data_IF_065776485988
#
_entry.id   IF_065776485988
#
_cell.length_a   1.000
_cell.length_b   1.000
_cell.length_c   1.000
_cell.angle_alpha   90.00
_cell.angle_beta   90.00
_cell.angle_gamma   90.00
#
_symmetry.space_group_name_H-M   'P 1'
#
loop_
_entity.id
_entity.type
_entity.pdbx_description
1 polymer ?
#
# COMPACT_ATOMS: atom_id res chain seq x y z
N UNK A 1 38.93 37.50 -11.31
CA UNK A 1 37.92 36.41 -11.06
C UNK A 1 36.72 36.43 -9.88
N UNK A 2 35.76 37.03 -10.49
CA UNK A 2 34.60 36.68 -9.58
C UNK A 2 32.99 36.96 -9.79
N UNK A 3 33.36 36.31 -10.99
CA UNK A 3 32.05 36.06 -11.67
C UNK A 3 31.39 34.31 -12.03
N UNK A 4 31.99 33.52 -11.26
CA UNK A 4 31.43 32.11 -11.01
C UNK A 4 30.49 31.72 -9.59
N UNK A 5 30.53 32.43 -8.93
CA UNK A 5 30.14 32.26 -7.30
C UNK A 5 28.40 32.40 -7.69
N UNK A 6 27.16 33.21 -8.41
CA UNK A 6 26.34 33.84 -8.35
C UNK A 6 25.53 32.29 -9.01
N UNK A 7 25.73 31.83 -9.85
CA UNK A 7 24.92 30.79 -10.60
C UNK A 7 24.83 29.51 -9.56
N UNK A 8 25.37 29.41 -8.37
CA UNK A 8 24.83 28.39 -7.49
C UNK A 8 24.18 28.78 -6.89
N UNK A 9 23.57 29.90 -6.90
CA UNK A 9 22.14 30.35 -5.28
C UNK A 9 20.87 30.47 -6.09
N UNK A 10 20.63 30.43 -7.30
CA UNK A 10 19.44 30.86 -8.28
C UNK A 10 18.70 29.25 -8.28
N UNK A 11 19.56 28.24 -8.15
CA UNK A 11 19.13 26.92 -8.27
C UNK A 11 18.05 26.31 -7.09
N UNK A 12 18.62 26.99 -5.70
CA UNK A 12 17.92 26.62 -4.72
C UNK A 12 16.71 27.71 -4.30
N UNK A 13 16.24 28.60 -4.88
CA UNK A 13 15.36 29.13 -4.92
C UNK A 13 14.00 28.83 -6.29
N UNK A 14 14.21 27.82 -7.18
CA UNK A 14 13.18 27.50 -7.51
C UNK A 14 12.13 26.47 -7.57
N UNK A 15 12.71 25.65 -6.04
CA UNK A 15 11.90 24.72 -5.94
C UNK A 15 10.48 25.12 -5.58
N UNK A 16 9.26 24.88 -5.88
CA UNK A 16 7.90 24.75 -5.38
C UNK A 16 7.56 24.39 -4.18
N UNK A 17 7.63 24.68 -3.05
CA UNK A 17 6.83 23.37 -1.71
C UNK A 17 6.02 22.43 -2.55
N UNK A 18 6.67 21.60 -2.10
CA UNK A 18 5.33 20.28 -3.07
C UNK A 18 4.34 20.63 -1.78
N UNK A 19 3.22 20.37 -3.12
CA UNK A 19 1.83 20.60 -1.97
C UNK A 19 1.53 19.42 -1.13
N UNK A 20 0.87 18.82 -0.47
CA UNK A 20 0.65 17.98 0.40
C UNK A 20 -1.08 18.11 1.11
N UNK A 21 -1.31 16.62 1.07
CA UNK A 21 -2.63 16.78 1.80
C UNK A 21 -2.21 15.47 3.18
N UNK A 22 -3.88 15.59 3.34
CA UNK A 22 -3.73 14.40 4.14
C UNK A 22 -4.97 13.18 3.89
N UNK A 23 -4.24 12.13 4.00
CA UNK A 23 -5.30 10.26 3.51
C UNK A 23 -5.85 9.93 5.18
N UNK A 24 -6.98 10.00 5.45
CA UNK A 24 -7.76 9.34 6.66
C UNK A 24 -8.33 8.20 5.92
N UNK A 25 -8.59 7.71 7.08
CA UNK A 25 -9.75 6.37 6.32
C UNK A 25 -10.23 4.92 7.50
N UNK A 26 -10.66 3.95 7.14
CA UNK A 26 -11.26 3.28 7.74
C UNK A 26 -11.33 1.89 7.08
N UNK A 27 -10.36 1.02 7.45
CA UNK A 27 -10.32 -0.70 7.08
C UNK A 27 -11.82 -1.09 7.41
N UNK A 28 -12.82 -1.73 6.60
CA UNK A 28 -14.14 -2.11 6.46
C UNK A 28 -14.29 -3.54 6.57
N UNK A 29 -15.04 -4.01 7.80
CA UNK A 29 -15.20 -5.53 7.15
C UNK A 29 -16.89 -5.80 6.90
N UNK A 30 -17.43 -6.55 6.42
CA UNK A 30 -19.15 -6.98 6.57
C UNK A 30 -19.66 -7.04 7.95
N UNK A 31 -20.63 -6.86 8.13
CA UNK A 31 -21.28 -6.49 9.49
C UNK A 31 -21.00 -8.12 9.97
N UNK A 32 -20.55 -7.99 11.00
CA UNK A 32 -20.28 -9.14 12.21
C UNK A 32 -18.89 -9.74 11.99
N UNK A 33 -18.34 -9.27 11.15
CA UNK A 33 -16.70 -9.79 11.36
C UNK A 33 -15.75 -8.37 11.94
N UNK A 34 -15.00 -8.63 12.83
CA UNK A 34 -13.32 -8.12 13.28
C UNK A 34 -12.60 -7.99 13.08
N UNK A 35 -11.67 -6.95 12.39
CA UNK A 35 -10.24 -7.17 12.30
C UNK A 35 -9.63 -7.54 13.84
N UNK A 36 -9.15 -9.18 13.86
CA UNK A 36 -8.24 -9.57 15.05
C UNK A 36 -7.52 -8.82 15.90
N UNK A 37 -6.89 -8.19 14.86
CA UNK A 37 -5.77 -6.88 15.19
C UNK A 37 -4.99 -5.89 14.61
N UNK A 38 -4.73 -4.62 14.87
CA UNK A 38 -4.59 -3.65 13.81
C UNK A 38 -4.02 -4.41 12.73
N UNK A 39 -4.76 -3.59 11.39
CA UNK A 39 -4.34 -3.98 10.54
C UNK A 39 -3.60 -2.97 10.02
N UNK A 40 -2.07 -3.62 8.91
CA UNK A 40 -0.94 -2.64 8.27
C UNK A 40 -1.63 -2.60 7.28
N UNK A 41 -1.46 -0.91 7.41
CA UNK A 41 -1.98 -0.10 6.09
C UNK A 41 -0.80 0.60 5.55
N UNK A 42 -0.48 0.47 4.42
CA UNK A 42 0.55 1.05 3.22
C UNK A 42 -0.04 1.45 1.67
N UNK A 43 0.46 2.66 1.96
CA UNK A 43 0.40 3.63 0.79
C UNK A 43 1.56 3.70 -0.15
N UNK A 44 0.88 3.15 -1.50
CA UNK A 44 1.85 3.17 -2.62
C UNK A 44 1.88 4.18 -3.73
N UNK A 45 2.95 5.01 -3.65
CA UNK A 45 3.16 5.76 -5.18
C UNK A 45 3.24 4.82 -6.37
N UNK A 46 3.21 5.56 -7.18
CA UNK A 46 3.24 5.30 -8.49
C UNK A 46 4.51 4.32 -8.94
N UNK A 47 5.23 4.44 -8.56
CA UNK A 47 6.47 3.78 -8.77
C UNK A 47 6.45 2.24 -7.80
N UNK A 48 5.69 1.96 -7.33
CA UNK A 48 5.40 1.30 -6.50
C UNK A 48 3.98 0.06 -6.65
N UNK A 49 3.34 0.79 -7.33
CA UNK A 49 1.95 -0.08 -7.92
C UNK A 49 2.41 -0.35 -8.85
N UNK A 50 2.93 -0.64 -9.59
CA UNK A 50 3.62 -1.36 -10.64
C UNK A 50 4.07 -2.73 -9.90
N UNK A 51 4.95 -2.41 -8.94
CA UNK A 51 5.69 -3.70 -8.54
C UNK A 51 5.06 -4.67 -7.96
N UNK A 52 3.87 -4.27 -6.92
CA UNK A 52 2.44 -4.27 -6.15
C UNK A 52 2.51 -6.24 -7.14
N UNK A 53 1.68 -5.20 -8.18
CA UNK A 53 0.98 -5.92 -9.48
C UNK A 53 1.99 -7.11 -10.22
N UNK A 54 3.10 -6.60 -10.32
CA UNK A 54 4.11 -7.58 -10.74
C UNK A 54 4.14 -8.90 -9.73
N UNK A 55 4.63 -8.12 -9.24
CA UNK A 55 4.85 -9.25 -7.73
C UNK A 55 3.87 -10.17 -7.73
N UNK A 56 2.70 -9.89 -7.28
CA UNK A 56 1.45 -10.43 -6.79
C UNK A 56 1.06 -11.33 -8.34
N UNK A 57 1.10 -10.88 -9.35
CA UNK A 57 1.37 -11.39 -10.56
C UNK A 57 2.20 -12.93 -10.98
N UNK A 58 3.38 -12.62 -10.62
CA UNK A 58 4.29 -13.16 -10.59
C UNK A 58 4.22 -14.14 -9.71
N UNK A 59 4.25 -14.22 -8.56
CA UNK A 59 3.74 -15.21 -7.29
C UNK A 59 2.67 -16.35 -7.72
N UNK A 60 1.63 -15.61 -8.04
CA UNK A 60 0.42 -16.56 -8.47
C UNK A 60 0.64 -17.50 -9.58
N UNK A 61 1.46 -17.39 -10.78
CA UNK A 61 1.80 -17.80 -11.47
C UNK A 61 2.73 -19.06 -11.40
N UNK A 62 3.67 -18.43 -10.31
CA UNK A 62 4.64 -19.82 -9.66
C UNK A 62 3.68 -20.40 -9.34
N UNK A 63 3.10 -20.00 -8.24
CA UNK A 63 2.09 -20.91 -7.13
C UNK A 63 0.86 -22.03 -8.69
N UNK A 64 0.60 -21.19 -9.37
CA UNK A 64 -0.07 -21.96 -10.23
C UNK A 64 0.41 -23.38 -10.89
N UNK A 65 1.66 -23.27 -11.72
CA UNK A 65 2.67 -24.23 -12.20
C UNK A 65 3.00 -25.05 -10.66
N UNK A 66 3.31 -24.68 -9.65
CA UNK A 66 3.59 -25.47 -8.86
C UNK A 66 2.29 -26.47 -7.98
N UNK A 67 1.27 -25.69 -8.07
CA UNK A 67 0.31 -26.54 -7.29
C UNK A 67 -1.00 -27.22 -8.70
N UNK A 68 -0.78 -27.22 -10.09
CA UNK A 68 -1.47 -27.88 -10.46
C UNK A 68 -2.37 -29.32 -9.83
N UNK A 69 -1.04 -30.20 -9.64
CA UNK A 69 -2.35 -31.25 -9.41
C UNK A 69 -3.54 -31.34 -8.16
N UNK A 70 -2.95 -30.10 -7.40
CA UNK A 70 -3.61 -30.29 -6.32
C UNK A 70 -4.70 -29.24 -6.26
N UNK A 71 -4.62 -28.33 -7.54
CA UNK A 71 -5.91 -27.32 -8.11
C UNK A 71 -7.27 -28.38 -8.49
N UNK A 72 -6.76 -29.46 -9.32
CA UNK A 72 -7.47 -30.64 -9.86
C UNK A 72 -8.03 -31.54 -8.94
N UNK A 73 -7.82 -31.43 -7.98
CA UNK A 73 -8.53 -32.50 -6.66
C UNK A 73 -9.14 -31.61 -5.71
N UNK A 74 -8.92 -30.18 -5.62
CA UNK A 74 -9.24 -29.39 -4.26
C UNK A 74 -9.06 -27.99 -4.92
N UNK A 75 -10.55 -27.47 -5.42
CA UNK A 75 -10.23 -26.27 -6.11
C UNK A 75 -10.06 -24.80 -5.30
N UNK A 76 -10.90 -25.19 -3.74
CA UNK A 76 -10.86 -24.33 -2.69
C UNK A 76 -9.95 -23.88 -2.31
N UNK A 77 -8.46 -24.93 -2.40
CA UNK A 77 -7.12 -24.77 -2.28
C UNK A 77 -6.52 -23.22 -3.04
N UNK A 78 -6.77 -22.82 -4.15
CA UNK A 78 -6.56 -21.61 -4.60
C UNK A 78 -6.92 -20.40 -3.77
N UNK A 79 -7.85 -20.04 -3.11
CA UNK A 79 -8.34 -19.02 -2.35
C UNK A 79 -6.91 -19.28 -0.93
N UNK A 80 -6.68 -20.15 -0.95
CA UNK A 80 -5.46 -20.26 0.34
C UNK A 80 -3.82 -19.93 -0.42
N UNK A 81 -3.86 -20.97 -1.38
CA UNK A 81 -2.30 -20.37 -2.09
C UNK A 81 -2.76 -18.76 -2.88
N UNK A 82 -3.56 -18.28 -3.28
CA UNK A 82 -4.21 -16.86 -3.44
C UNK A 82 -3.50 -15.51 -2.35
N UNK A 83 -4.08 -16.24 -1.31
CA UNK A 83 -3.98 -15.42 0.08
C UNK A 83 -3.00 -15.42 0.57
N UNK A 84 -2.00 -16.54 0.23
CA UNK A 84 -0.13 -16.25 0.33
C UNK A 84 0.05 -15.75 -0.81
N UNK A 85 0.00 -15.88 -1.75
CA UNK A 85 0.70 -15.00 -2.66
C UNK A 85 0.74 -13.19 -2.27
N UNK A 86 -1.17 -13.08 -2.21
CA UNK A 86 -1.09 -11.64 -2.00
C UNK A 86 -0.31 -11.33 -0.49
N UNK A 87 -0.44 -11.78 0.66
CA UNK A 87 0.77 -11.76 1.77
C UNK A 87 2.16 -11.64 1.62
N UNK A 88 2.55 -12.84 0.96
CA UNK A 88 4.35 -12.52 0.50
C UNK A 88 4.28 -11.13 -0.14
N UNK A 89 3.53 -10.52 -1.38
CA UNK A 89 3.65 -9.60 -2.43
C UNK A 89 3.66 -8.19 -1.52
N UNK A 90 2.55 -8.51 -0.62
CA UNK A 90 2.38 -7.15 0.33
C UNK A 90 3.62 -7.14 1.05
N UNK A 91 4.12 -8.11 2.06
CA UNK A 91 5.60 -8.04 2.62
C UNK A 91 6.77 -7.71 1.98
N UNK A 92 6.80 -8.16 0.63
CA UNK A 92 7.57 -7.73 -0.28
C UNK A 92 7.76 -6.25 -0.71
N UNK A 93 6.73 -5.33 -0.81
CA UNK A 93 6.88 -3.97 -1.07
C UNK A 93 6.95 -3.47 -0.21
N UNK A 94 6.51 -3.94 0.79
CA UNK A 94 7.19 -2.83 2.51
C UNK A 94 8.55 -3.24 2.23
N UNK A 95 9.01 -4.39 2.49
CA UNK A 95 10.50 -4.47 2.56
C UNK A 95 11.34 -3.66 1.14
N UNK A 96 10.78 -3.69 0.22
CA UNK A 96 11.67 -3.10 -0.98
C UNK A 96 11.42 -0.96 -0.51
N UNK A 97 10.20 -0.72 -0.24
CA UNK A 97 10.09 0.62 0.31
C UNK A 97 11.27 0.83 1.31
N UNK A 98 11.22 0.09 2.30
CA UNK A 98 11.95 0.17 3.67
C UNK A 98 13.41 0.71 3.13
N UNK A 99 14.03 -0.36 2.08
CA UNK A 99 15.08 -0.24 1.32
C UNK A 99 15.65 0.75 0.39
N UNK A 100 14.83 1.82 0.06
CA UNK A 100 14.42 2.95 -0.71
C UNK A 100 14.77 3.87 0.16
N UNK A 101 16.33 4.80 -0.44
CA UNK A 101 16.81 5.78 0.44
C UNK A 101 15.57 7.15 0.90
N UNK A 102 14.74 7.11 -0.77
CA UNK A 102 13.86 8.12 -0.87
C UNK A 102 12.68 8.98 -0.21
N UNK A 103 13.01 7.97 0.91
CA UNK A 103 11.94 8.51 1.92
C UNK A 103 11.66 7.99 3.34
N UNK A 104 10.99 8.51 4.38
CA UNK A 104 10.88 7.34 5.60
C UNK A 104 9.80 6.46 5.43
N UNK A 105 9.56 5.37 5.48
CA UNK A 105 9.13 4.39 5.30
C UNK A 105 8.04 4.55 6.40
N UNK A 106 7.99 5.13 7.61
CA UNK A 106 6.78 5.35 8.22
C UNK A 106 5.66 6.88 7.96
N UNK A 107 6.31 7.17 6.66
CA UNK A 107 5.16 8.20 6.94
C UNK A 107 3.70 7.50 5.29
N UNK A 108 4.52 6.00 5.10
CA UNK A 108 3.90 5.22 4.16
C UNK A 108 3.10 4.33 4.84
N UNK A 109 3.76 3.48 5.64
CA UNK A 109 3.45 2.67 6.55
C UNK A 109 2.85 2.46 7.96
N UNK A 110 1.44 2.30 8.06
CA UNK A 110 0.67 2.68 9.53
C UNK A 110 0.09 1.89 10.15
N UNK A 111 -0.22 1.81 11.04
CA UNK A 111 -0.60 0.15 11.71
C UNK A 111 -2.11 1.24 12.16
N UNK A 112 -3.50 0.42 11.61
CA UNK A 112 -4.94 0.66 12.34
C UNK A 112 -5.20 1.35 13.45
N UNK A 113 -6.27 2.06 14.18
CA UNK A 113 -6.58 1.68 16.02
C UNK A 113 -7.37 0.48 15.66
N UNK A 114 -7.89 0.34 16.93
CA UNK A 114 -8.60 -1.43 17.00
C UNK A 114 -9.76 -1.14 16.77
N UNK A 115 -10.39 0.28 16.20
CA UNK A 115 -11.44 0.32 15.37
C UNK A 115 -11.50 0.90 13.45
N UNK A 116 -9.86 0.01 13.47
CA UNK A 116 -9.73 -0.07 11.74
C UNK A 116 -9.34 1.31 11.68
N UNK A 117 -9.41 2.54 11.97
CA UNK A 117 -8.75 3.56 11.60
C UNK A 117 -7.42 4.15 10.85
N UNK A 118 -7.10 4.87 10.22
CA UNK A 118 -5.36 5.03 10.07
C UNK A 118 -5.80 6.60 9.40
N UNK A 119 -4.25 6.82 9.31
CA UNK A 119 -4.07 8.43 8.82
C UNK A 119 -2.70 8.80 8.07
N UNK A 120 -1.94 9.33 7.10
CA UNK A 120 -1.36 10.05 6.55
C UNK A 120 -1.50 11.46 6.21
N UNK A 121 -0.21 11.70 6.78
CA UNK A 121 0.07 12.92 7.28
C UNK A 121 1.01 13.55 5.82
N UNK A 122 1.00 14.59 5.41
CA UNK A 122 2.11 15.33 4.34
C UNK A 122 2.10 14.57 3.10
N UNK A 123 1.12 13.69 2.81
CA UNK A 123 1.16 12.89 1.75
C UNK A 123 0.85 13.99 0.47
N UNK A 124 2.08 13.90 -0.75
CA UNK A 124 2.23 14.73 -1.38
C UNK A 124 1.33 14.51 -2.61
N UNK A 125 0.69 15.78 -3.36
CA UNK A 125 -0.11 15.59 -4.55
C UNK A 125 0.15 14.31 -5.50
N UNK A 126 -0.75 13.74 -5.75
CA UNK A 126 -0.80 12.74 -6.87
C UNK A 126 -1.39 11.16 -6.72
N UNK A 127 -1.34 10.60 -7.45
CA UNK A 127 -2.42 9.21 -7.34
C UNK A 127 -1.65 8.25 -6.60
N UNK A 128 -2.64 7.03 -5.72
CA UNK A 128 -1.80 6.24 -5.07
C UNK A 128 -2.93 5.11 -4.84
N UNK A 129 -1.88 3.77 -4.57
CA UNK A 129 -2.92 3.18 -4.63
C UNK A 129 -2.83 2.37 -3.04
N UNK A 130 -3.40 2.58 -2.05
CA UNK A 130 -3.36 1.98 -0.55
C UNK A 130 -4.11 0.59 -0.65
N UNK A 131 -2.94 -0.36 0.56
CA UNK A 131 -3.31 -1.75 0.85
C UNK A 131 -3.49 -1.91 2.06
N UNK A 132 -4.46 -2.48 2.76
CA UNK A 132 -4.22 -2.74 4.06
C UNK A 132 -4.14 -4.47 4.29
N UNK A 133 -3.62 -4.61 5.13
CA UNK A 133 -3.35 -6.40 5.59
C UNK A 133 -3.84 -6.90 7.24
N UNK A 134 -4.79 -7.51 6.81
CA UNK A 134 -5.25 -7.63 8.58
C UNK A 134 -5.82 -8.91 8.60
N UNK A 135 -6.40 -9.30 9.94
CA UNK A 135 -6.64 -10.59 9.60
C UNK A 135 -8.58 -10.44 10.60
N UNK A 136 -9.29 -11.76 9.82
CA UNK A 136 -10.47 -11.90 10.24
C UNK A 136 -10.27 -13.39 10.62
N UNK A 137 -10.90 -13.31 12.16
CA UNK A 137 -10.23 -14.68 12.49
C UNK A 137 -9.15 -15.07 12.57
N UNK A 138 -9.20 -16.18 11.66
CA UNK A 138 -7.58 -16.83 11.74
C UNK A 138 -6.82 -16.51 10.24
N UNK A 139 -7.76 -15.82 9.27
CA UNK A 139 -7.80 -15.80 7.57
C UNK A 139 -6.93 -14.53 7.72
N UNK A 140 -5.16 -14.48 7.05
CA UNK A 140 -4.82 -12.71 6.34
C UNK A 140 -6.07 -12.47 5.27
N UNK A 141 -6.22 -11.32 5.24
CA UNK A 141 -7.05 -10.79 4.33
C UNK A 141 -6.95 -9.32 3.80
N UNK A 142 -6.48 -9.09 2.22
CA UNK A 142 -5.92 -7.81 1.92
C UNK A 142 -7.32 -6.58 1.21
N UNK A 143 -6.85 -5.47 2.01
CA UNK A 143 -8.24 -4.66 1.07
C UNK A 143 -7.15 -3.71 0.05
N UNK A 144 -7.97 -3.28 -0.97
CA UNK A 144 -7.13 -2.26 -1.29
C UNK A 144 -7.97 -1.46 -1.94
N UNK A 145 -7.52 -0.24 -2.15
CA UNK A 145 -8.18 1.01 -3.21
C UNK A 145 -7.48 1.75 -3.85
N UNK A 146 -7.72 2.77 -4.44
CA UNK A 146 -6.83 3.75 -5.11
C UNK A 146 -7.64 5.63 -4.18
N UNK A 147 -6.58 6.11 -4.54
CA UNK A 147 -6.91 7.59 -4.24
C UNK A 147 -5.68 8.36 -4.19
N UNK A 148 -6.67 9.48 -4.81
CA UNK A 148 -5.84 10.75 -5.84
C UNK A 148 -6.13 11.91 -4.87
N UNK A 149 -4.85 12.42 -4.12
CA UNK A 149 -4.62 13.58 -3.18
C UNK A 149 -4.50 14.86 -4.13
N UNK A 150 -4.80 15.78 -4.30
CA UNK A 150 -5.44 17.36 -5.13
C UNK A 150 -5.52 17.84 -4.33
N UNK A 151 -5.64 18.10 -2.55
CA UNK A 151 -6.09 19.10 -2.16
C UNK A 151 -5.51 18.65 -0.92
N UNK A 152 -5.35 20.21 0.07
CA UNK A 152 -5.15 20.07 1.43
C UNK A 152 -5.97 19.72 2.32
N UNK A 153 -7.10 19.57 1.88
CA UNK A 153 -8.13 19.41 2.38
C UNK A 153 -7.92 17.83 3.21
N UNK A 154 -8.27 16.97 4.50
CA UNK A 154 -8.30 15.17 4.67
C UNK A 154 -9.07 14.85 3.68
N UNK A 155 -8.69 13.67 2.75
CA UNK A 155 -9.80 13.12 2.18
C UNK A 155 -9.87 11.92 2.70
N UNK A 156 -11.21 11.39 2.88
CA UNK A 156 -11.82 10.10 3.87
C UNK A 156 -11.67 9.29 2.88
N UNK A 157 -11.41 7.95 2.97
CA UNK A 157 -11.44 6.44 2.26
C UNK A 157 -11.93 5.56 3.15
N UNK A 158 -12.95 4.82 2.46
CA UNK A 158 -13.49 3.68 3.10
C UNK A 158 -13.54 2.19 2.66
N UNK A 159 -12.07 1.69 3.04
CA UNK A 159 -11.28 0.60 2.24
C UNK A 159 -12.59 -0.68 2.70
N UNK A 160 -13.03 -1.02 1.60
CA UNK A 160 -13.98 -2.02 1.48
C UNK A 160 -13.49 -3.28 0.76
N UNK A 161 -12.77 -2.81 -0.45
CA UNK A 161 -12.69 -3.97 -1.59
C UNK A 161 -11.39 -5.07 -0.84
N UNK A 162 -12.07 -6.25 -0.46
CA UNK A 162 -11.14 -7.04 -0.70
C UNK A 162 -10.25 -7.80 -1.90
N UNK A 163 -8.64 -7.62 -2.02
CA UNK A 163 -8.27 -8.59 -2.74
C UNK A 163 -8.89 -10.34 -3.01
N UNK A 164 -9.59 -10.79 -4.27
CA UNK A 164 -10.09 -11.83 -3.99
C UNK A 164 -9.10 -13.29 -4.25
#
# INVERSE_FOLDING_TARGET
>A
MLSSLLIGFLLVLGQKPVQTGVIAGMVQTPERQKISQPARVVLLSPKYENLWDSDLQQRLDVYWERYKPEFAIRKEFFYEVSRMAQKEAFNNIIARMRRDSSGNIADYVQETTPEGKFEFKHVPFGQYKILALGKIGDQDVIWQDSVEVQSPLPQFLELKKRVP
#
